data_IF_164813103403
#
_entry.id   IF_164813103403
#
_cell.length_a   1.000
_cell.length_b   1.000
_cell.length_c   1.000
_cell.angle_alpha   90.00
_cell.angle_beta   90.00
_cell.angle_gamma   90.00
#
_symmetry.space_group_name_H-M   'P 1'
#
loop_
_entity.id
_entity.type
_entity.pdbx_description
1 polymer ?
#
# COMPACT_ATOMS: atom_id res chain seq x y z
N UNK A 1 -2.49 -6.82 -19.55
CA UNK A 1 -3.74 -7.35 -19.75
C UNK A 1 -4.13 -6.12 -20.05
N UNK A 2 -5.26 -6.27 -21.04
CA UNK A 2 -6.16 -5.05 -21.44
C UNK A 2 -7.48 -5.45 -21.06
N UNK A 3 -7.91 -4.84 -20.06
CA UNK A 3 -9.30 -4.55 -19.60
C UNK A 3 -10.25 -3.76 -20.34
N UNK A 4 -11.52 -4.38 -20.87
CA UNK A 4 -12.33 -3.14 -21.80
C UNK A 4 -13.20 -4.18 -21.39
N UNK A 5 -14.51 -2.97 -21.05
CA UNK A 5 -16.28 -3.11 -21.57
C UNK A 5 -16.44 -3.42 -23.10
N UNK A 6 -16.97 -4.75 -23.49
CA UNK A 6 -17.62 -4.89 -24.67
C UNK A 6 -18.84 -4.26 -24.61
N UNK A 7 -19.98 -4.30 -25.85
CA UNK A 7 -20.90 -4.06 -26.74
C UNK A 7 -22.27 -4.31 -25.75
N UNK A 8 -21.82 -5.29 -25.05
CA UNK A 8 -23.02 -5.55 -23.98
C UNK A 8 -23.23 -5.41 -22.51
N UNK A 9 -21.65 -4.46 -22.20
CA UNK A 9 -21.47 -3.79 -21.11
C UNK A 9 -20.94 -5.04 -20.35
N UNK A 10 -20.24 -6.21 -20.66
CA UNK A 10 -19.20 -6.85 -19.96
C UNK A 10 -17.80 -6.48 -20.03
N UNK A 11 -17.95 -6.60 -18.76
CA UNK A 11 -15.92 -6.31 -18.85
C UNK A 11 -15.08 -7.50 -18.57
N UNK A 12 -13.95 -7.27 -20.24
CA UNK A 12 -13.32 -8.26 -20.26
C UNK A 12 -12.00 -8.06 -20.37
N UNK A 13 -11.06 -9.10 -19.83
CA UNK A 13 -9.87 -9.12 -19.28
C UNK A 13 -8.70 -9.69 -20.12
N UNK A 14 -8.32 -9.28 -21.29
CA UNK A 14 -7.16 -10.21 -22.69
C UNK A 14 -5.86 -10.08 -22.24
N UNK A 15 -4.98 -10.82 -22.21
CA UNK A 15 -3.66 -10.95 -22.48
C UNK A 15 -3.16 -10.36 -23.49
N UNK A 16 -2.22 -9.21 -23.54
CA UNK A 16 -2.09 -8.76 -24.17
C UNK A 16 -0.29 -8.96 -24.75
N UNK A 17 0.29 -9.93 -23.87
CA UNK A 17 1.55 -10.08 -23.97
C UNK A 17 1.78 -10.93 -22.33
N UNK A 18 2.66 -11.73 -22.30
CA UNK A 18 3.20 -11.80 -21.41
C UNK A 18 4.56 -12.60 -21.48
N UNK A 19 5.79 -12.16 -20.83
CA UNK A 19 6.87 -12.34 -20.83
C UNK A 19 7.86 -12.71 -19.39
N UNK A 20 8.65 -13.86 -19.29
CA UNK A 20 9.42 -13.98 -18.10
C UNK A 20 10.87 -12.99 -18.19
N UNK A 21 11.01 -11.96 -17.48
CA UNK A 21 12.10 -11.02 -17.08
C UNK A 21 12.93 -11.86 -16.34
N UNK A 22 14.05 -11.12 -16.37
CA UNK A 22 15.66 -11.57 -15.60
C UNK A 22 15.62 -10.90 -14.45
N UNK A 23 16.25 -10.73 -13.10
CA UNK A 23 16.03 -9.91 -12.59
C UNK A 23 17.40 -8.62 -12.94
N UNK A 24 16.79 -7.37 -12.44
CA UNK A 24 17.97 -6.56 -13.41
C UNK A 24 18.23 -6.22 -15.09
N UNK A 25 17.41 -6.65 -15.45
CA UNK A 25 16.98 -6.35 -17.01
C UNK A 25 16.32 -6.27 -17.85
N UNK A 26 16.28 -5.45 -18.61
CA UNK A 26 15.27 -4.66 -19.58
C UNK A 26 15.01 -6.28 -20.33
N UNK A 27 13.37 -5.81 -20.38
CA UNK A 27 12.64 -6.98 -21.09
C UNK A 27 11.43 -6.39 -22.01
N UNK A 28 11.91 -6.97 -23.38
CA UNK A 28 11.00 -6.21 -24.57
C UNK A 28 9.20 -7.10 -24.01
N UNK A 29 8.42 -6.26 -23.75
CA UNK A 29 7.03 -6.39 -23.29
C UNK A 29 6.25 -5.36 -24.83
N UNK A 30 6.57 -6.13 -25.50
CA UNK A 30 5.67 -5.35 -26.93
C UNK A 30 5.00 -6.62 -27.66
N UNK A 31 3.67 -6.49 -28.16
CA UNK A 31 3.10 -7.07 -29.25
C UNK A 31 1.96 -6.44 -30.39
N UNK A 32 2.62 -6.30 -31.07
CA UNK A 32 2.33 -5.93 -32.48
C UNK A 32 1.52 -6.42 -33.28
N UNK A 33 1.09 -7.61 -32.72
CA UNK A 33 0.04 -8.59 -34.05
C UNK A 33 -1.27 -8.23 -32.90
N UNK A 34 -1.19 -7.83 -31.58
CA UNK A 34 -2.34 -7.65 -30.64
C UNK A 34 -3.70 -7.02 -31.51
N UNK A 35 -4.77 -7.21 -31.29
CA UNK A 35 -5.85 -6.57 -32.02
C UNK A 35 -7.23 -6.73 -31.05
N UNK A 36 -7.25 -5.20 -30.72
CA UNK A 36 -8.73 -4.40 -29.51
C UNK A 36 -9.80 -4.60 -30.31
N UNK A 37 -10.53 -4.97 -29.88
CA UNK A 37 -11.91 -5.93 -30.35
C UNK A 37 -12.76 -4.54 -30.80
N UNK A 38 -13.38 -4.46 -31.70
CA UNK A 38 -13.98 -3.55 -32.43
C UNK A 38 -15.32 -3.30 -31.82
N UNK A 39 -15.29 -3.58 -30.63
CA UNK A 39 -16.72 -3.29 -30.16
C UNK A 39 -16.09 -2.80 -28.66
N UNK A 40 -14.73 -2.69 -27.99
CA UNK A 40 -14.25 -2.57 -27.04
C UNK A 40 -14.15 -1.21 -26.67
N UNK A 41 -14.38 -1.07 -25.30
CA UNK A 41 -14.77 0.32 -24.67
C UNK A 41 -14.16 0.36 -23.92
N UNK A 42 -14.13 1.63 -22.75
CA UNK A 42 -13.52 1.47 -21.54
C UNK A 42 -11.74 0.66 -21.52
N UNK A 43 -10.93 1.29 -22.20
CA UNK A 43 -9.88 0.36 -22.33
C UNK A 43 -8.83 0.69 -21.17
N UNK A 44 -8.49 -0.43 -20.50
CA UNK A 44 -7.53 -0.14 -19.82
C UNK A 44 -6.08 -1.12 -19.61
N UNK A 45 -4.51 -0.59 -19.70
CA UNK A 45 -4.14 -1.32 -20.34
C UNK A 45 -3.29 -1.67 -18.69
N UNK A 46 -3.10 -2.49 -18.38
CA UNK A 46 -2.35 -3.23 -16.82
C UNK A 46 -0.79 -4.17 -17.55
N UNK A 47 0.26 -3.30 -16.42
CA UNK A 47 1.44 -4.31 -16.59
C UNK A 47 1.62 -4.84 -15.08
N UNK A 48 1.38 -6.10 -14.90
CA UNK A 48 1.64 -6.90 -13.91
C UNK A 48 2.36 -7.79 -13.50
N UNK A 49 2.42 -8.22 -12.39
CA UNK A 49 3.79 -9.78 -12.46
C UNK A 49 2.80 -10.72 -11.41
N UNK A 50 2.38 -11.49 -12.70
CA UNK A 50 0.67 -11.83 -11.45
C UNK A 50 1.15 -13.22 -10.80
N UNK A 51 2.87 -13.81 -10.94
CA UNK A 51 3.37 -14.98 -10.25
C UNK A 51 4.57 -14.53 -9.12
N UNK A 52 4.38 -13.47 -8.97
CA UNK A 52 5.43 -12.96 -8.25
C UNK A 52 5.14 -11.41 -7.54
N UNK A 53 5.13 -10.79 -6.14
CA UNK A 53 4.94 -9.60 -5.81
C UNK A 53 6.42 -9.05 -6.10
N UNK A 54 7.32 -9.15 -6.92
CA UNK A 54 7.88 -8.18 -7.40
C UNK A 54 7.72 -6.57 -7.64
N UNK A 55 9.00 -5.90 -7.52
CA UNK A 55 8.84 -4.59 -7.98
C UNK A 55 9.21 -4.93 -9.55
N UNK A 56 8.83 -4.29 -10.31
CA UNK A 56 9.15 -3.99 -11.66
C UNK A 56 9.27 -2.65 -12.44
N UNK A 57 10.09 -1.69 -12.96
CA UNK A 57 9.78 -0.79 -13.91
C UNK A 57 9.68 -0.65 -15.08
N UNK A 58 8.85 0.25 -15.87
CA UNK A 58 8.28 0.44 -17.04
C UNK A 58 9.02 2.00 -17.38
N UNK A 59 10.13 1.65 -18.66
CA UNK A 59 10.50 2.99 -19.13
C UNK A 59 9.62 3.72 -20.22
N UNK A 60 8.91 3.53 -21.22
CA UNK A 60 8.16 3.54 -21.82
C UNK A 60 7.10 3.09 -22.06
N UNK A 61 5.66 3.10 -22.42
CA UNK A 61 4.51 2.32 -22.78
C UNK A 61 4.03 3.48 -24.46
N UNK A 62 4.06 2.76 -25.45
CA UNK A 62 3.47 2.79 -26.88
C UNK A 62 2.27 2.18 -27.07
N UNK A 63 1.20 2.52 -27.64
CA UNK A 63 -0.03 1.94 -28.51
C UNK A 63 0.14 2.60 -29.60
N UNK A 64 -0.50 2.30 -30.67
CA UNK A 64 -1.00 2.43 -31.96
C UNK A 64 -1.15 1.83 -33.16
N UNK A 65 -1.54 2.18 -34.12
CA UNK A 65 -2.73 1.85 -34.91
C UNK A 65 -1.35 0.79 -35.39
N UNK A 66 -1.58 -0.65 -36.19
CA UNK A 66 -0.79 -1.37 -37.00
C UNK A 66 -0.05 -1.03 -38.06
N UNK A 67 1.77 -0.58 -37.72
CA UNK A 67 2.48 0.14 -39.12
C UNK A 67 3.04 1.45 -38.21
N UNK A 68 2.56 1.84 -37.54
CA UNK A 68 3.01 3.15 -36.27
C UNK A 68 3.92 3.00 -35.72
N UNK A 69 5.26 3.38 -36.07
CA UNK A 69 6.72 3.26 -35.45
C UNK A 69 6.73 4.42 -34.04
N UNK A 70 7.20 4.11 -33.05
CA UNK A 70 7.07 4.63 -32.26
C UNK A 70 8.00 5.83 -31.70
N UNK A 71 7.81 7.21 -30.82
CA UNK A 71 8.45 8.13 -31.38
C UNK A 71 9.68 8.15 -30.91
N UNK A 72 10.09 7.39 -29.81
CA UNK A 72 11.60 7.05 -29.39
C UNK A 72 12.25 6.15 -29.87
N UNK A 73 13.14 5.81 -30.04
CA UNK A 73 13.72 4.17 -30.91
C UNK A 73 14.04 3.12 -29.71
N UNK A 74 13.36 2.55 -29.32
CA UNK A 74 13.75 1.84 -28.33
C UNK A 74 15.00 1.14 -28.87
N UNK A 75 16.30 1.57 -28.92
CA UNK A 75 17.59 0.81 -29.02
C UNK A 75 18.22 -0.05 -27.18
N UNK A 76 18.20 -1.66 -28.26
CA UNK A 76 18.41 -2.27 -26.58
C UNK A 76 19.45 -2.39 -26.33
N UNK A 77 20.55 -1.63 -26.95
CA UNK A 77 22.11 -1.24 -27.41
C UNK A 77 22.49 -0.05 -26.12
N UNK A 78 21.36 0.69 -25.87
CA UNK A 78 21.65 2.25 -25.48
C UNK A 78 20.40 2.27 -24.06
N UNK A 79 20.18 1.16 -23.78
CA UNK A 79 19.24 1.19 -22.63
C UNK A 79 20.12 1.40 -21.14
N UNK A 80 19.91 1.93 -20.21
CA UNK A 80 20.61 2.19 -19.17
C UNK A 80 20.88 0.74 -18.65
N UNK A 81 21.84 0.44 -17.82
CA UNK A 81 22.07 -0.94 -17.26
C UNK A 81 21.33 -0.57 -16.10
N UNK A 82 20.38 -1.43 -15.77
CA UNK A 82 19.40 -1.16 -14.43
C UNK A 82 20.77 -1.84 -13.88
N UNK A 83 21.33 -1.28 -12.69
CA UNK A 83 21.83 -1.32 -11.67
C UNK A 83 20.09 -1.21 -10.84
N UNK A 84 20.51 -2.41 -9.60
CA UNK A 84 19.42 -2.13 -8.70
C UNK A 84 19.52 -0.27 -8.31
N UNK A 85 18.28 -0.03 -7.86
CA UNK A 85 17.85 2.03 -8.30
C UNK A 85 19.22 1.72 -7.02
N UNK A 86 20.14 3.00 -7.26
CA UNK A 86 21.53 2.56 -6.75
C UNK A 86 21.51 2.43 -5.28
N UNK A 87 21.79 1.93 -3.94
CA UNK A 87 21.53 1.84 -2.96
C UNK A 87 23.21 2.64 -2.85
N UNK A 88 22.42 3.64 -3.12
CA UNK A 88 23.57 4.42 -2.38
C UNK A 88 22.03 4.06 -1.20
N UNK A 89 23.21 3.18 0.07
CA UNK A 89 22.56 3.11 1.49
C UNK A 89 22.63 4.20 1.44
N UNK A 90 20.59 4.64 1.86
CA UNK A 90 20.73 5.97 1.90
C UNK A 90 21.05 6.49 3.15
N UNK A 91 22.14 7.87 2.84
CA UNK A 91 23.66 7.86 4.17
C UNK A 91 22.83 7.79 5.34
N UNK A 92 23.64 6.56 5.84
CA UNK A 92 23.76 6.06 6.89
C UNK A 92 22.52 6.83 7.34
N UNK A 93 21.32 5.90 7.47
CA UNK A 93 19.65 7.02 8.48
C UNK A 93 19.46 6.69 9.40
N UNK A 94 20.09 7.69 10.35
CA UNK A 94 20.41 7.62 11.71
C UNK A 94 18.56 7.42 12.50
N UNK A 95 17.83 6.73 11.41
CA UNK A 95 16.24 6.14 11.91
C UNK A 95 16.89 4.88 12.47
N UNK A 96 16.81 4.49 13.26
CA UNK A 96 16.92 2.82 13.93
C UNK A 96 15.93 2.69 15.68
N UNK A 97 14.82 2.18 15.48
CA UNK A 97 14.12 1.78 16.69
C UNK A 97 14.81 1.77 18.25
N UNK A 98 15.79 2.20 18.18
CA UNK A 98 16.77 2.27 19.56
C UNK A 98 17.05 3.52 19.50
N UNK A 99 16.89 4.35 18.37
CA UNK A 99 17.73 5.99 18.47
C UNK A 99 16.46 6.72 18.69
N UNK A 100 16.50 7.90 18.87
CA UNK A 100 15.79 9.12 19.02
C UNK A 100 15.10 9.36 16.91
N UNK A 101 14.15 9.10 16.87
CA UNK A 101 13.17 9.60 15.63
C UNK A 101 12.66 10.82 15.86
N UNK A 102 12.90 11.63 15.18
CA UNK A 102 12.06 12.72 15.22
C UNK A 102 11.11 12.60 13.95
N UNK A 103 9.63 12.64 14.41
CA UNK A 103 8.63 12.85 13.39
C UNK A 103 8.37 14.09 13.16
N UNK A 104 7.89 14.80 12.23
CA UNK A 104 7.23 15.80 11.85
C UNK A 104 5.66 15.71 11.21
N UNK A 105 4.60 15.93 11.77
CA UNK A 105 3.35 15.66 11.09
C UNK A 105 3.02 16.93 10.72
N UNK A 106 2.96 17.16 9.44
CA UNK A 106 3.11 18.39 8.84
C UNK A 106 1.35 17.99 7.89
N UNK A 107 0.87 19.34 8.18
CA UNK A 107 -0.30 19.31 6.97
C UNK A 107 -1.10 20.51 7.96
N UNK A 108 -2.99 20.07 7.46
CA UNK A 108 -4.04 20.86 7.72
C UNK A 108 -4.61 20.60 8.78
N UNK A 109 -6.31 20.97 9.08
CA UNK A 109 -7.26 20.70 10.28
C UNK A 109 -6.90 19.62 10.73
N UNK A 110 -6.62 18.54 9.54
CA UNK A 110 -6.67 16.38 10.05
C UNK A 110 -5.43 16.35 10.16
N UNK A 111 -4.14 17.11 10.50
CA UNK A 111 -2.73 16.96 10.77
C UNK A 111 -3.19 17.87 12.34
N UNK A 112 -3.48 19.05 12.33
CA UNK A 112 -4.24 19.72 13.81
C UNK A 112 -5.07 18.72 14.77
N UNK A 113 -5.87 17.56 14.10
CA UNK A 113 -6.76 17.01 14.89
C UNK A 113 -7.95 17.38 15.12
N UNK A 114 -8.84 18.38 14.07
CA UNK A 114 -10.11 19.01 14.38
C UNK A 114 -10.66 17.90 14.24
N UNK A 115 -11.75 18.05 15.53
CA UNK A 115 -12.66 16.55 15.78
C UNK A 115 -12.27 16.07 16.73
N UNK A 116 -11.09 15.70 16.74
CA UNK A 116 -10.47 14.51 18.16
C UNK A 116 -9.25 15.28 18.67
N UNK A 117 -9.04 15.84 19.76
CA UNK A 117 -7.74 16.28 20.40
C UNK A 117 -6.62 15.16 20.15
N UNK A 118 -5.39 15.68 19.72
CA UNK A 118 -4.27 14.94 19.15
C UNK A 118 -4.64 14.59 17.57
N UNK A 119 -5.75 14.44 17.19
CA UNK A 119 -6.12 13.61 15.81
C UNK A 119 -5.39 12.28 16.05
N UNK A 120 -5.04 11.77 14.79
CA UNK A 120 -4.06 10.83 14.48
C UNK A 120 -2.64 10.07 15.36
N UNK A 121 -2.46 11.40 15.61
CA UNK A 121 -0.99 12.13 16.41
C UNK A 121 -0.44 10.75 17.59
N UNK A 122 -1.97 11.27 18.38
CA UNK A 122 -1.66 10.07 19.36
C UNK A 122 -1.93 8.74 18.98
N UNK A 123 -2.57 8.22 18.31
CA UNK A 123 -2.88 7.03 17.91
C UNK A 123 -1.01 6.53 16.81
N UNK A 124 -0.92 7.14 16.35
CA UNK A 124 0.76 6.91 15.73
C UNK A 124 1.54 7.00 16.82
N UNK A 125 1.68 7.53 17.83
CA UNK A 125 2.68 7.61 19.22
C UNK A 125 2.26 6.26 19.79
N UNK A 126 0.85 5.91 20.43
CA UNK A 126 0.79 4.71 20.87
C UNK A 126 1.01 3.17 20.04
N UNK A 127 0.93 3.43 18.28
CA UNK A 127 1.02 2.56 17.76
C UNK A 127 2.73 1.67 17.93
N UNK A 128 3.28 3.01 17.62
CA UNK A 128 4.84 3.17 17.47
C UNK A 128 5.32 2.83 18.79
N UNK A 129 5.02 3.42 19.69
CA UNK A 129 4.86 2.68 21.11
C UNK A 129 5.19 1.13 21.60
N UNK A 130 3.86 0.91 20.71
CA UNK A 130 3.82 -0.85 21.19
C UNK A 130 4.44 -1.40 20.34
N UNK A 131 4.85 -1.29 19.49
CA UNK A 131 6.17 -1.71 18.27
C UNK A 131 7.46 -1.80 18.79
N UNK A 132 7.21 -1.29 19.82
CA UNK A 132 8.66 -0.89 20.76
C UNK A 132 9.73 0.28 20.25
N UNK A 133 9.01 1.30 19.85
CA UNK A 133 9.60 2.66 19.23
C UNK A 133 9.64 3.29 21.29
N UNK A 134 11.16 3.56 21.32
CA UNK A 134 11.20 4.16 22.47
C UNK A 134 11.14 5.46 23.22
N UNK A 135 11.96 6.00 21.89
CA UNK A 135 12.19 7.47 21.96
C UNK A 135 11.84 8.30 20.72
N UNK A 136 10.50 7.88 20.80
CA UNK A 136 9.63 9.08 19.61
C UNK A 136 9.63 10.71 19.92
N UNK A 137 10.34 11.49 19.15
CA UNK A 137 10.08 12.89 19.41
C UNK A 137 9.38 13.54 18.38
N UNK A 138 8.08 13.88 18.65
CA UNK A 138 7.35 14.31 17.22
C UNK A 138 7.57 16.25 17.52
N UNK A 139 7.56 16.49 16.41
CA UNK A 139 8.66 17.76 16.54
C UNK A 139 7.78 18.53 15.22
N UNK A 140 7.58 20.22 15.96
CA UNK A 140 6.82 21.24 15.19
C UNK A 140 6.80 22.21 15.46
N UNK A 141 6.11 22.95 15.28
CA UNK A 141 5.95 24.61 15.74
C UNK A 141 4.85 25.03 16.71
N UNK A 142 3.75 24.06 16.54
CA UNK A 142 2.50 23.82 17.24
C UNK A 142 2.08 22.92 18.56
N UNK A 143 1.65 22.78 19.32
CA UNK A 143 1.37 21.88 20.59
C UNK A 143 0.01 21.88 21.03
N UNK A 144 -0.76 20.91 21.24
CA UNK A 144 -1.64 20.74 21.71
C UNK A 144 -1.91 20.98 23.28
N UNK A 145 -2.80 21.36 23.67
CA UNK A 145 -2.80 22.06 25.51
C UNK A 145 -2.68 20.91 26.21
N UNK A 146 -3.41 19.65 25.99
CA UNK A 146 -2.90 18.56 26.66
C UNK A 146 -2.21 17.53 26.03
N UNK A 147 -1.63 16.92 26.56
CA UNK A 147 -0.80 15.74 26.50
C UNK A 147 -1.18 14.25 26.86
N UNK A 148 -2.84 14.26 27.11
CA UNK A 148 -3.02 13.01 27.18
C UNK A 148 -5.22 13.30 26.83
N UNK A 149 -5.37 12.25 25.74
CA UNK A 149 -6.55 11.94 25.19
C UNK A 149 -6.82 10.88 25.31
N UNK A 150 -8.35 10.76 25.62
CA UNK A 150 -8.86 8.64 24.96
C UNK A 150 -7.67 7.99 26.19
N UNK A 151 -6.94 8.07 27.19
CA UNK A 151 -5.78 7.26 28.25
C UNK A 151 -5.15 6.70 27.18
N UNK A 152 -4.95 7.82 26.01
CA UNK A 152 -3.43 7.94 25.78
C UNK A 152 -2.87 9.39 25.80
N UNK A 153 -1.32 8.80 26.32
CA UNK A 153 -0.21 10.07 26.51
C UNK A 153 0.59 9.76 25.17
N UNK A 154 0.66 11.33 24.86
CA UNK A 154 1.82 11.53 23.84
C UNK A 154 2.26 12.73 23.43
N UNK A 155 3.29 12.52 22.74
CA UNK A 155 3.83 13.99 22.37
C UNK A 155 3.49 14.90 21.69
N UNK A 156 2.90 16.03 21.48
CA UNK A 156 2.22 17.38 21.37
C UNK A 156 2.32 17.79 20.24
N UNK A 157 3.88 17.70 20.03
CA UNK A 157 4.22 18.99 19.17
C UNK A 157 3.59 18.37 17.41
N UNK A 158 3.64 19.26 16.62
CA UNK A 158 3.09 19.13 15.54
C UNK A 158 3.33 20.27 14.37
N UNK A 159 3.37 20.37 12.93
CA UNK A 159 3.01 21.08 12.15
C UNK A 159 1.72 20.92 11.28
N UNK A 160 0.39 21.28 11.94
CA UNK A 160 -0.61 21.24 12.15
C UNK A 160 -1.52 22.32 11.77
N UNK A 161 -2.04 22.80 10.63
CA UNK A 161 -2.61 24.18 10.80
C UNK A 161 -4.19 24.22 10.09
N UNK A 162 -5.03 24.30 10.84
CA UNK A 162 -6.57 24.49 10.22
C UNK A 162 -6.66 25.56 8.99
N UNK A 163 -7.39 25.08 7.87
CA UNK A 163 -7.42 25.84 6.92
C UNK A 163 -6.67 26.24 5.93
N UNK A 164 -5.51 25.71 6.28
CA UNK A 164 -4.37 26.03 5.32
C UNK A 164 -4.47 24.93 3.72
N UNK A 165 -4.05 25.53 2.58
CA UNK A 165 -3.62 25.02 1.63
C UNK A 165 -2.14 24.66 1.38
N UNK A 166 -1.79 24.13 0.28
CA UNK A 166 -0.25 23.59 0.32
C UNK A 166 0.49 25.07 0.37
N UNK A 167 0.55 26.05 -0.76
CA UNK A 167 0.77 27.22 -0.89
C UNK A 167 0.48 28.47 -1.20
N UNK A 168 -0.61 28.43 -1.83
CA UNK A 168 -1.80 29.06 -1.58
C UNK A 168 -1.80 30.12 -0.68
N UNK A 169 -2.87 31.31 -0.65
CA UNK A 169 -3.41 31.92 0.51
C UNK A 169 -4.72 31.83 0.38
N UNK A 170 -5.62 31.15 0.47
CA UNK A 170 -7.18 30.84 0.16
C UNK A 170 -7.51 32.20 0.97
N UNK A 171 -9.13 32.38 0.07
CA UNK A 171 -9.61 33.91 0.77
C UNK A 171 -10.26 34.12 1.80
N UNK A 172 -10.44 32.83 2.65
CA UNK A 172 -10.29 32.75 4.08
C UNK A 172 -9.01 32.80 4.60
N UNK A 173 -8.73 32.48 4.09
CA UNK A 173 -6.88 33.43 4.92
C UNK A 173 -6.83 34.32 4.69
N UNK A 174 -6.95 34.95 3.65
CA UNK A 174 -6.41 36.84 3.41
C UNK A 174 -7.67 37.08 4.50
N UNK A 175 -8.73 37.05 5.15
CA UNK A 175 -9.61 37.37 6.04
C UNK A 175 -8.88 37.43 7.60
N UNK A 176 -7.62 36.17 7.72
CA UNK A 176 -7.33 35.99 8.67
C UNK A 176 -5.62 36.35 8.94
N UNK A 177 -5.76 37.34 8.19
CA UNK A 177 -4.51 38.57 8.09
C UNK A 177 -3.42 37.84 7.08
N UNK A 178 -3.90 36.96 6.16
CA UNK A 178 -2.76 36.92 5.03
C UNK A 178 -1.99 35.08 4.97
N UNK A 179 -2.30 34.33 6.87
CA UNK A 179 -2.48 33.24 6.88
C UNK A 179 -2.86 32.10 5.97
N UNK A 180 -2.85 30.44 5.79
CA UNK A 180 -3.21 29.56 5.16
C UNK A 180 -2.38 28.80 4.24
N UNK A 181 -1.34 29.05 4.09
CA UNK A 181 -0.14 28.36 3.32
C UNK A 181 0.66 27.55 4.40
N UNK A 182 0.70 26.46 4.23
CA UNK A 182 1.15 25.61 4.67
C UNK A 182 2.89 25.66 4.39
N UNK A 183 3.41 25.60 2.95
CA UNK A 183 4.82 26.21 2.49
C UNK A 183 4.99 27.10 2.89
N UNK A 184 4.34 28.71 3.10
CA UNK A 184 4.95 29.45 3.85
C UNK A 184 4.83 30.02 5.06
N UNK A 185 4.40 29.05 5.67
CA UNK A 185 3.76 28.48 7.35
C UNK A 185 5.90 28.30 7.91
N UNK A 186 5.95 27.20 7.35
CA UNK A 186 7.66 25.95 7.32
C UNK A 186 8.27 26.88 7.08
N UNK A 187 8.45 27.31 5.58
CA UNK A 187 9.42 28.48 5.27
C UNK A 187 10.04 29.47 6.20
N UNK A 188 9.00 30.37 6.06
CA UNK A 188 9.49 31.57 6.55
C UNK A 188 9.90 31.77 7.87
N UNK A 189 9.33 30.29 8.92
CA UNK A 189 9.48 29.61 10.40
C UNK A 189 11.12 29.21 10.53
N UNK A 190 11.20 28.61 9.32
CA UNK A 190 12.70 27.87 9.44
C UNK A 190 12.08 26.23 9.94
N UNK A 191 10.96 26.07 10.07
CA UNK A 191 10.73 24.96 10.89
C UNK A 191 11.31 23.66 10.24
N UNK A 192 11.29 23.03 8.99
CA UNK A 192 12.06 21.58 8.72
C UNK A 192 13.63 22.31 9.96
N UNK A 193 14.58 23.45 8.89
CA UNK A 193 15.75 23.39 9.42
C UNK A 193 15.89 23.50 10.68
N UNK A 194 15.28 23.85 11.73
CA UNK A 194 15.27 23.82 13.20
C UNK A 194 15.06 22.56 13.98
N UNK A 195 13.92 21.74 13.29
CA UNK A 195 13.36 20.83 14.42
C UNK A 195 14.29 19.26 13.78
N UNK A 196 14.89 19.02 12.19
CA UNK A 196 15.80 18.75 11.61
C UNK A 196 15.00 17.26 11.52
N UNK A 197 13.68 16.93 11.12
CA UNK A 197 12.98 16.03 11.48
C UNK A 197 13.57 14.54 10.15
N UNK A 198 13.47 13.65 10.89
CA UNK A 198 14.24 12.14 10.33
C UNK A 198 12.79 12.10 9.51
N UNK A 199 11.86 12.06 10.03
CA UNK A 199 10.47 11.57 9.13
C UNK A 199 9.18 12.71 9.23
N UNK A 200 9.10 12.82 8.18
CA UNK A 200 7.76 14.04 7.67
C UNK A 200 6.79 13.42 7.13
N UNK A 201 5.47 13.11 7.55
CA UNK A 201 4.22 12.94 7.26
C UNK A 201 3.30 14.36 6.96
N UNK A 202 3.45 14.30 5.65
CA UNK A 202 3.20 15.17 4.74
C UNK A 202 1.23 15.03 4.42
N UNK A 203 0.18 15.41 5.20
CA UNK A 203 -0.96 15.26 4.29
C UNK A 203 -1.60 16.42 4.47
N UNK A 204 -1.88 17.39 3.26
CA UNK A 204 -2.07 18.26 3.09
C UNK A 204 -2.78 18.30 1.38
N UNK A 205 -4.24 19.38 1.24
CA UNK A 205 -4.35 19.91 0.22
C UNK A 205 -6.14 19.40 0.65
N UNK A 206 -6.36 18.97 1.31
CA UNK A 206 -8.26 19.22 1.65
C UNK A 206 -8.56 20.52 1.23
N UNK A 207 -7.58 21.76 1.58
CA UNK A 207 -8.41 23.07 1.22
C UNK A 207 -8.12 23.60 0.51
N UNK A 208 -7.24 23.03 -0.90
CA UNK A 208 -6.81 22.90 -1.84
C UNK A 208 -8.48 22.75 -2.82
N UNK A 209 -8.40 21.09 -2.31
CA UNK A 209 -9.68 20.88 -3.11
C UNK A 209 -11.02 21.88 -2.97
N UNK A 210 -11.05 22.28 -1.95
CA UNK A 210 -12.32 23.29 -0.76
C UNK A 210 -12.23 24.38 -1.68
N UNK A 211 -11.05 25.10 -2.46
CA UNK A 211 -11.25 25.89 -3.44
C UNK A 211 -11.22 26.02 -4.39
N UNK A 212 -11.56 24.21 -5.15
CA UNK A 212 -11.67 23.96 -6.28
C UNK A 212 -10.08 24.28 -7.39
N UNK A 213 -9.07 24.25 -6.57
CA UNK A 213 -7.75 24.26 -7.26
C UNK A 213 -7.06 23.37 -8.46
N UNK A 214 -6.97 23.42 -9.37
CA UNK A 214 -6.55 22.68 -10.52
C UNK A 214 -5.33 22.11 -10.05
N UNK A 215 -5.63 20.62 -10.66
CA UNK A 215 -4.64 19.61 -10.07
C UNK A 215 -3.28 20.02 -10.59
N UNK A 216 -3.38 20.42 -11.63
CA UNK A 216 -1.59 20.61 -11.91
C UNK A 216 -1.25 21.75 -10.94
N UNK A 217 -1.63 23.16 -10.88
CA UNK A 217 -1.53 23.80 -9.80
C UNK A 217 -1.25 23.01 -8.17
N UNK A 218 -1.82 22.34 -7.72
CA UNK A 218 -1.68 21.76 -7.04
C UNK A 218 -0.63 20.59 -7.14
N UNK A 219 -0.16 20.08 -7.74
CA UNK A 219 0.74 18.90 -8.05
C UNK A 219 2.01 20.52 -8.22
N UNK A 220 1.88 21.84 -9.38
CA UNK A 220 3.48 22.29 -9.21
C UNK A 220 3.63 22.55 -7.21
N UNK A 221 2.66 23.29 -6.73
CA UNK A 221 2.97 23.68 -5.26
C UNK A 221 3.27 22.24 -4.22
N UNK A 222 2.46 21.04 -4.51
CA UNK A 222 3.58 19.65 -3.49
C UNK A 222 4.95 19.71 -4.30
N UNK A 223 5.51 19.76 -5.59
CA UNK A 223 6.93 20.01 -6.05
C UNK A 223 7.41 20.86 -5.07
N UNK A 224 7.28 22.01 -5.31
CA UNK A 224 8.03 23.42 -4.44
C UNK A 224 8.16 22.72 -2.97
N UNK A 225 6.78 22.28 -2.05
CA UNK A 225 7.05 21.88 -0.85
C UNK A 225 7.89 20.73 -0.53
N UNK A 226 7.89 19.85 -1.49
CA UNK A 226 8.89 18.81 -1.68
C UNK A 226 10.34 19.45 -1.37
N UNK A 227 10.28 20.37 -2.63
CA UNK A 227 11.71 20.89 -2.55
C UNK A 227 12.29 21.69 -1.30
N UNK A 228 11.61 22.30 -0.39
CA UNK A 228 11.67 22.57 0.23
C UNK A 228 12.25 22.25 1.52
N UNK A 229 11.01 20.81 1.58
CA UNK A 229 11.72 20.39 2.61
C UNK A 229 12.76 19.18 2.64
N UNK A 230 12.83 18.93 1.53
CA UNK A 230 14.18 18.12 1.22
C UNK A 230 15.52 18.55 1.11
N UNK A 231 15.35 20.34 1.00
CA UNK A 231 16.30 21.15 0.91
C UNK A 231 17.03 21.23 2.74
N UNK A 232 16.38 21.11 3.53
CA UNK A 232 16.20 22.01 4.87
C UNK A 232 16.62 20.51 6.16
N UNK A 233 15.84 19.37 5.25
CA UNK A 233 16.10 18.19 6.47
C UNK A 233 17.29 17.47 6.44
N UNK A 234 17.78 16.68 7.29
CA UNK A 234 18.99 15.81 7.52
C UNK A 234 18.64 14.89 6.11
N UNK A 235 20.21 14.74 5.51
CA UNK A 235 20.29 13.60 4.69
C UNK A 235 19.97 12.25 4.90
N UNK A 236 19.69 11.82 4.63
CA UNK A 236 18.95 10.40 4.80
C UNK A 236 17.32 10.31 5.55
N UNK A 237 16.62 11.61 5.83
CA UNK A 237 15.39 11.51 6.55
C UNK A 237 14.77 11.41 4.73
N UNK A 238 13.17 11.03 5.22
CA UNK A 238 11.83 10.62 4.14
C UNK A 238 10.97 11.18 4.77
N UNK A 239 10.49 11.70 3.39
CA UNK A 239 8.98 12.06 3.48
C UNK A 239 7.81 10.82 3.20
N UNK A 240 7.01 11.26 3.82
CA UNK A 240 5.64 10.50 3.34
C UNK A 240 4.44 11.30 2.85
N UNK A 241 4.42 11.52 1.81
CA UNK A 241 3.31 12.10 1.09
C UNK A 241 2.32 11.13 0.74
N UNK A 242 0.72 11.54 1.82
CA UNK A 242 -0.03 11.13 2.16
C UNK A 242 -1.45 11.68 1.18
N UNK A 243 -2.14 10.95 0.54
CA UNK A 243 -3.68 10.78 0.30
C UNK A 243 -4.31 11.63 1.62
N UNK A 244 -5.64 12.43 0.71
CA UNK A 244 -6.11 12.74 1.45
C UNK A 244 -7.79 12.15 1.95
N UNK A 245 -8.33 12.59 3.12
CA UNK A 245 -9.23 11.78 3.53
C UNK A 245 -10.52 11.82 2.61
N UNK A 246 -11.55 10.90 2.11
CA UNK A 246 -12.80 11.20 1.83
C UNK A 246 -13.83 12.12 2.50
N UNK A 247 -14.38 13.11 2.07
CA UNK A 247 -15.28 14.36 2.35
C UNK A 247 -16.47 14.91 1.64
N UNK A 248 -17.41 15.43 2.03
CA UNK A 248 -18.33 15.48 1.45
C UNK A 248 -19.02 16.96 1.62
N UNK A 249 -18.15 17.82 2.78
CA UNK A 249 -18.03 19.07 2.95
C UNK A 249 -17.19 20.27 2.20
N UNK A 250 -17.67 21.20 1.89
CA UNK A 250 -17.61 22.10 0.99
C UNK A 250 -17.21 21.53 -0.47
N UNK A 251 -18.12 21.06 -0.90
CA UNK A 251 -17.70 20.34 -2.45
C UNK A 251 -17.03 19.16 -2.38
N UNK A 252 -16.83 18.60 -1.14
CA UNK A 252 -15.23 17.62 -1.53
C UNK A 252 -16.78 16.37 -2.38
N UNK A 253 -16.21 15.48 -3.31
CA UNK A 253 -16.66 14.29 -3.62
C UNK A 253 -15.71 13.16 -3.68
N UNK A 254 -15.83 11.84 -3.97
CA UNK A 254 -15.30 11.15 -4.30
C UNK A 254 -14.29 11.31 -5.87
N UNK A 255 -14.60 11.69 -6.72
CA UNK A 255 -14.33 11.76 -7.94
C UNK A 255 -13.40 13.26 -8.20
N UNK A 256 -13.50 13.81 -6.88
CA UNK A 256 -12.66 15.51 -6.81
C UNK A 256 -11.12 14.59 -5.94
N UNK A 257 -11.53 13.94 -4.79
CA UNK A 257 -10.77 13.28 -4.19
C UNK A 257 -9.82 12.53 -4.71
N UNK A 258 -10.28 11.28 -5.60
CA UNK A 258 -9.85 10.63 -6.29
C UNK A 258 -8.68 11.15 -6.83
N UNK A 259 -8.88 11.99 -7.45
CA UNK A 259 -7.96 13.11 -9.18
C UNK A 259 -6.67 13.74 -8.05
N UNK A 260 -7.11 14.17 -7.37
CA UNK A 260 -5.71 14.61 -6.30
C UNK A 260 -5.62 14.02 -5.70
N UNK A 261 -5.68 12.33 -4.85
CA UNK A 261 -4.85 11.32 -4.39
C UNK A 261 -3.76 10.64 -5.70
N UNK A 262 -4.47 10.72 -6.80
CA UNK A 262 -3.75 10.30 -8.40
C UNK A 262 -2.59 11.14 -8.09
N UNK A 263 -3.09 12.80 -8.18
CA UNK A 263 -2.14 13.32 -8.36
C UNK A 263 -0.74 13.68 -7.07
N UNK A 264 -1.17 13.31 -6.04
CA UNK A 264 -0.21 13.37 -4.85
C UNK A 264 0.29 11.95 -4.88
N UNK A 265 -0.02 10.93 -5.58
CA UNK A 265 1.12 9.74 -5.68
C UNK A 265 2.17 9.76 -7.05
N UNK A 266 0.90 10.52 -7.94
CA UNK A 266 2.34 10.82 -9.09
C UNK A 266 3.39 11.75 -8.90
N UNK A 267 3.37 12.66 -8.29
CA UNK A 267 4.11 13.57 -7.50
C UNK A 267 5.37 13.01 -6.58
N UNK A 268 4.83 12.17 -5.64
CA UNK A 268 5.56 11.26 -4.37
C UNK A 268 6.77 10.05 -5.61
N UNK A 269 5.47 9.61 -6.86
CA UNK A 269 6.34 8.96 -7.34
C UNK A 269 7.67 9.57 -8.52
N UNK A 270 7.25 10.63 -8.88
CA UNK A 270 7.90 11.27 -9.48
C UNK A 270 9.34 11.68 -8.66
N UNK A 271 9.59 11.76 -7.08
CA UNK A 271 10.75 12.34 -6.46
C UNK A 271 10.91 11.28 -6.29
N UNK A 272 10.57 9.96 -6.37
CA UNK A 272 10.92 8.51 -6.06
C UNK A 272 12.09 8.05 -7.53
N UNK A 273 11.38 8.37 -7.85
CA UNK A 273 11.81 8.07 -9.56
C UNK A 273 13.57 8.88 -9.67
N UNK A 274 13.46 9.90 -9.16
CA UNK A 274 14.66 10.93 -9.21
C UNK A 274 15.51 10.67 -7.73
N UNK A 275 15.26 9.25 -7.41
CA UNK A 275 16.48 8.78 -6.33
C UNK A 275 15.84 9.68 -4.87
N UNK A 276 15.23 10.59 -4.61
CA UNK A 276 15.07 11.49 -3.77
C UNK A 276 14.08 10.11 -2.64
N UNK A 277 14.28 10.58 -1.47
CA UNK A 277 13.89 10.09 0.07
C UNK A 277 11.95 10.62 0.39
N UNK A 278 10.95 10.06 -0.89
CA UNK A 278 9.85 10.42 -0.89
C UNK A 278 8.90 9.58 -0.98
N UNK A 279 7.92 8.89 -0.12
CA UNK A 279 7.36 7.97 -0.62
C UNK A 279 5.82 8.05 -0.73
N UNK A 280 4.62 7.27 -1.23
CA UNK A 280 3.50 7.43 -1.15
C UNK A 280 2.96 7.51 -0.36
N UNK A 281 2.22 7.65 0.66
CA UNK A 281 1.20 7.26 1.93
C UNK A 281 -0.30 6.87 1.75
N UNK A 282 -1.07 5.89 1.34
CA UNK A 282 -2.38 6.07 1.20
C UNK A 282 -3.04 5.95 2.37
N UNK A 283 -2.93 7.24 3.37
CA UNK A 283 -3.98 7.39 4.46
C UNK A 283 -5.41 6.76 3.65
N UNK A 284 -6.30 7.62 2.34
CA UNK A 284 -7.24 7.31 1.72
C UNK A 284 -7.92 6.01 1.94
N UNK A 285 -6.92 4.78 1.42
CA UNK A 285 -6.98 3.69 1.57
C UNK A 285 -7.17 2.87 2.85
N UNK A 286 -6.41 3.52 3.87
CA UNK A 286 -7.14 2.48 5.30
C UNK A 286 -8.63 3.37 5.35
N UNK A 287 -8.66 4.11 5.11
CA UNK A 287 -10.28 4.63 5.91
C UNK A 287 -11.59 3.23 4.99
N UNK A 288 -12.22 3.41 5.81
CA UNK A 288 -13.73 3.19 4.81
C UNK A 288 -14.60 4.36 4.48
N UNK A 289 -14.54 5.12 3.92
CA UNK A 289 -14.46 6.19 3.41
C UNK A 289 -15.20 6.95 4.32
N UNK A 290 -16.41 7.73 3.86
CA UNK A 290 -17.53 8.44 5.02
C UNK A 290 -17.46 7.96 6.41
N UNK A 291 -17.86 7.15 6.60
CA UNK A 291 -18.09 5.99 7.48
C UNK A 291 -17.00 6.01 8.64
N UNK A 292 -15.55 6.42 8.33
CA UNK A 292 -14.42 7.31 9.40
C UNK A 292 -14.67 8.28 9.67
N UNK A 293 -15.37 9.29 8.58
CA UNK A 293 -15.47 10.72 8.89
C UNK A 293 -16.48 11.36 9.63
N UNK A 294 -16.29 12.30 10.09
CA UNK A 294 -17.47 13.06 11.86
C UNK A 294 -18.29 13.40 10.92
N UNK A 295 -19.31 13.97 11.81
CA UNK A 295 -20.77 14.14 11.37
C UNK A 295 -20.46 16.11 10.73
N UNK A 296 -19.11 16.18 10.83
CA UNK A 296 -19.00 17.58 10.20
C UNK A 296 -19.03 17.31 8.42
N UNK A 297 -18.40 16.06 8.23
CA UNK A 297 -18.32 15.66 6.91
C UNK A 297 -16.96 15.65 5.77
N UNK A 298 -15.93 16.29 7.20
CA UNK A 298 -14.66 16.53 6.58
C UNK A 298 -14.15 15.76 7.36
N UNK A 299 -13.86 16.17 8.76
CA UNK A 299 -12.22 15.36 10.18
C UNK A 299 -12.44 14.26 9.81
N UNK A 300 -11.89 13.27 10.12
CA UNK A 300 -11.85 11.79 10.55
C UNK A 300 -12.47 11.87 12.08
N UNK A 301 -13.57 10.88 12.12
CA UNK A 301 -13.96 10.49 13.57
C UNK A 301 -12.72 9.50 14.28
N UNK A 302 -13.26 9.65 15.52
CA UNK A 302 -12.24 9.12 16.24
C UNK A 302 -11.67 6.99 15.41
N UNK A 303 -12.25 6.52 14.90
CA UNK A 303 -12.33 5.66 14.28
C UNK A 303 -11.35 5.61 13.12
N UNK A 304 -11.62 6.56 12.11
CA UNK A 304 -10.50 6.63 11.57
C UNK A 304 -9.13 7.57 11.55
N UNK A 305 -9.47 8.27 12.54
CA UNK A 305 -8.15 9.31 13.24
C UNK A 305 -7.16 7.64 13.85
N UNK A 306 -7.94 6.58 14.43
CA UNK A 306 -6.77 5.36 14.96
C UNK A 306 -6.50 4.38 13.88
N UNK A 307 -7.19 4.49 12.56
CA UNK A 307 -6.52 3.94 11.41
C UNK A 307 -5.89 4.66 10.70
N UNK A 308 -5.61 5.85 10.88
CA UNK A 308 -4.28 6.72 10.15
C UNK A 308 -3.25 6.74 10.86
N UNK A 309 -3.67 6.60 12.49
CA UNK A 309 -2.39 6.88 13.17
C UNK A 309 -1.66 4.99 13.09
N UNK A 310 -2.62 3.96 13.32
CA UNK A 310 -1.91 2.94 12.85
C UNK A 310 -1.22 2.74 11.21
N UNK A 311 -1.76 3.55 10.38
CA UNK A 311 -1.50 3.11 8.77
C UNK A 311 0.19 4.06 9.18
N UNK A 312 -0.19 5.01 9.78
CA UNK A 312 1.26 5.38 9.68
C UNK A 312 2.55 4.80 10.11
N UNK A 313 2.25 4.31 11.59
CA UNK A 313 2.53 3.44 12.46
C UNK A 313 3.39 2.36 12.08
N UNK A 314 2.83 1.59 11.05
CA UNK A 314 3.11 0.38 10.15
C UNK A 314 4.00 0.77 9.21
N UNK A 315 3.71 2.01 7.99
CA UNK A 315 4.81 2.53 7.09
C UNK A 315 6.24 3.01 7.74
N UNK A 316 6.05 3.53 8.91
CA UNK A 316 6.91 4.14 9.52
C UNK A 316 8.19 2.95 9.96
N UNK A 317 7.35 1.11 10.39
CA UNK A 317 8.11 0.88 10.77
C UNK A 317 8.75 -0.38 9.58
N UNK A 318 7.79 0.04 8.50
CA UNK A 318 8.23 -1.44 7.13
C UNK A 318 9.72 -0.07 6.85
N UNK A 319 9.14 1.03 6.68
CA UNK A 319 10.76 1.77 6.38
C UNK A 319 11.76 1.37 7.55
N UNK A 320 11.78 1.75 8.46
CA UNK A 320 12.81 1.69 9.74
C UNK A 320 13.76 0.16 9.28
N UNK A 321 12.70 -0.79 9.29
CA UNK A 321 12.92 -2.23 9.47
C UNK A 321 13.97 -2.57 7.79
N UNK A 322 13.32 -1.81 7.04
CA UNK A 322 13.83 -1.97 5.53
C UNK A 322 15.48 -1.29 5.09
N UNK A 323 15.31 -0.68 6.70
CA UNK A 323 16.73 0.05 6.51
C UNK A 323 18.05 -0.97 7.40
N UNK A 324 17.45 -1.77 8.17
CA UNK A 324 18.02 -2.44 8.80
C UNK A 324 19.19 -3.53 8.49
N UNK A 325 19.96 -3.49 8.61
CA UNK A 325 21.23 -4.83 7.57
C UNK A 325 20.61 -5.92 7.90
N UNK A 326 20.51 -6.71 6.64
CA UNK A 326 20.12 -8.29 6.94
C UNK A 326 20.96 -8.71 7.95
N UNK A 327 20.22 -9.44 8.91
CA UNK A 327 20.34 -10.52 10.26
C UNK A 327 20.97 -11.54 9.42
N UNK A 328 22.45 -11.71 9.51
CA UNK A 328 22.56 -12.92 9.08
C UNK A 328 22.57 -13.63 10.18
N UNK A 329 21.45 -14.89 10.57
CA UNK A 329 21.26 -16.18 11.10
C UNK A 329 22.34 -16.57 10.65
N UNK A 330 23.44 -16.97 11.26
CA UNK A 330 23.81 -17.92 11.26
C UNK A 330 23.09 -18.88 12.03
N UNK A 331 22.60 -19.81 11.45
CA UNK A 331 21.86 -21.06 11.46
C UNK A 331 23.36 -22.53 11.19
N UNK A 332 24.09 -22.67 12.53
CA UNK A 332 24.74 -23.77 12.63
C UNK A 332 23.68 -25.22 12.62
N UNK A 333 23.81 -25.47 11.32
CA UNK A 333 23.14 -26.93 10.62
C UNK A 333 24.05 -27.86 10.66
N UNK A 334 24.03 -28.25 12.30
CA UNK A 334 24.69 -29.99 12.96
C UNK A 334 23.85 -30.50 11.03
N UNK A 335 24.96 -30.87 10.69
CA UNK A 335 24.81 -32.18 9.67
C UNK A 335 24.74 -33.76 10.33
N UNK A 336 23.22 -33.94 10.08
CA UNK A 336 23.24 -35.63 10.31
C UNK A 336 22.83 -35.95 8.98
N UNK A 337 24.19 -36.95 8.83
CA UNK A 337 24.27 -37.55 7.31
C UNK A 337 22.94 -39.02 7.66
N UNK A 338 22.14 -38.45 6.66
CA UNK A 338 21.04 -39.57 6.05
C UNK A 338 21.73 -40.11 4.55
N UNK A 339 21.78 -41.37 4.46
CA UNK A 339 22.04 -41.70 3.51
C UNK A 339 20.88 -42.01 2.81
N UNK A 340 20.65 -41.56 1.89
CA UNK A 340 19.36 -42.20 0.94
C UNK A 340 20.08 -42.74 -0.82
N UNK A 341 20.07 -44.16 -0.91
CA UNK A 341 19.80 -44.56 -2.14
C UNK A 341 19.52 -43.82 -3.72
N UNK A 342 20.49 -43.67 -4.36
CA UNK A 342 19.91 -43.03 -5.74
C UNK A 342 19.49 -44.44 -6.65
N UNK A 343 18.12 -43.63 -7.13
CA UNK A 343 17.71 -44.66 -8.01
C UNK A 343 17.35 -43.96 -9.46
N UNK A 344 18.02 -43.72 -11.02
CA UNK A 344 17.82 -43.49 -12.03
C UNK A 344 16.67 -43.77 -12.60
N UNK A 345 15.74 -42.72 -12.61
CA UNK A 345 14.67 -43.19 -13.65
C UNK A 345 14.70 -41.95 -15.04
N UNK A 346 15.09 -42.32 -16.12
CA UNK A 346 15.37 -41.78 -17.22
C UNK A 346 13.73 -41.62 -17.73
N UNK A 347 13.66 -40.47 -18.54
CA UNK A 347 11.59 -39.82 -18.89
C UNK A 347 12.00 -39.41 -20.20
N UNK A 348 11.40 -40.29 -21.23
CA UNK A 348 11.28 -39.95 -22.73
C UNK A 348 9.85 -39.74 -22.79
N UNK A 349 10.02 -38.10 -23.70
CA UNK A 349 8.68 -37.71 -24.11
C UNK A 349 7.82 -38.75 -24.72
N UNK A 350 6.20 -38.64 -24.10
CA UNK A 350 5.26 -39.22 -25.21
C UNK A 350 4.10 -37.87 -24.80
N UNK A 351 3.49 -38.12 -25.99
CA UNK A 351 2.21 -36.85 -26.49
C UNK A 351 1.04 -38.40 -26.24
N UNK A 352 0.40 -37.55 -25.68
CA UNK A 352 -1.22 -38.13 -25.46
C UNK A 352 -2.06 -37.37 -25.55
N UNK A 353 -3.41 -37.85 -26.08
CA UNK A 353 -4.47 -37.26 -26.70
C UNK A 353 -5.55 -37.32 -25.86
N UNK A 354 -6.72 -36.37 -25.53
CA UNK A 354 -7.60 -36.09 -24.63
C UNK A 354 -9.07 -37.29 -24.94
N UNK A 355 -9.51 -37.99 -24.17
CA UNK A 355 -10.83 -38.30 -24.48
C UNK A 355 -11.42 -38.31 -23.14
N UNK A 356 -12.69 -37.20 -22.83
CA UNK A 356 -13.67 -37.53 -21.43
C UNK A 356 -14.19 -38.61 -20.98
N UNK A 357 -14.67 -39.44 -19.80
CA UNK A 357 -15.50 -40.01 -19.39
C UNK A 357 -15.74 -39.29 -18.17
N UNK A 358 -17.19 -39.44 -17.69
CA UNK A 358 -18.02 -38.98 -16.18
C UNK A 358 -18.74 -40.23 -15.82
N UNK A 359 -17.92 -40.15 -14.60
CA UNK A 359 -18.62 -40.94 -13.56
C UNK A 359 -18.75 -40.49 -11.89
N UNK A 360 -19.58 -40.55 -11.17
CA UNK A 360 -19.79 -39.84 -9.53
C UNK A 360 -19.15 -40.21 -8.84
N UNK A 361 -18.77 -39.02 -8.10
CA UNK A 361 -17.39 -39.43 -7.41
C UNK A 361 -18.10 -39.26 -5.59
N UNK A 362 -17.09 -40.04 -4.78
CA UNK A 362 -18.00 -40.63 -3.38
C UNK A 362 -17.32 -39.40 -2.58
N UNK A 363 -18.26 -39.13 -1.30
CA UNK A 363 -18.69 -38.08 -0.41
C UNK A 363 -17.47 -38.00 0.49
N UNK A 364 -16.64 -36.77 0.40
CA UNK A 364 -15.10 -36.88 1.66
C UNK A 364 -15.89 -36.57 2.91
N UNK A 365 -14.78 -36.45 3.85
CA UNK A 365 -14.87 -36.61 5.07
C UNK A 365 -13.97 -36.04 5.80
N UNK A 366 -14.43 -35.35 7.09
CA UNK A 366 -13.30 -34.77 7.78
C UNK A 366 -12.18 -35.39 8.05
N UNK A 367 -11.00 -34.94 7.80
CA UNK A 367 -9.53 -35.69 8.28
C UNK A 367 -8.98 -34.66 9.43
N UNK A 368 -9.19 -33.36 9.53
CA UNK A 368 -8.51 -32.45 10.30
C UNK A 368 -9.37 -31.20 10.38
N UNK A 369 -10.39 -31.05 11.24
CA UNK A 369 -10.94 -29.84 11.68
C UNK A 369 -10.51 -28.21 11.22
N UNK A 370 -10.68 -27.41 10.68
CA UNK A 370 -9.72 -26.17 10.24
C UNK A 370 -8.72 -26.51 9.34
N UNK A 371 -7.64 -27.21 8.89
CA UNK A 371 -7.23 -27.12 8.21
C UNK A 371 -7.37 -27.41 6.47
N UNK A 372 -7.20 -25.84 6.19
CA UNK A 372 -8.23 -25.41 5.21
C UNK A 372 -6.77 -25.72 3.79
N UNK A 373 -5.84 -25.51 4.11
CA UNK A 373 -4.97 -26.00 3.13
C UNK A 373 -4.15 -27.57 2.81
N UNK A 374 -4.84 -28.21 3.69
CA UNK A 374 -3.77 -29.54 4.06
C UNK A 374 -2.88 -29.91 4.26
N UNK A 375 -2.55 -28.93 4.26
CA UNK A 375 -0.77 -28.78 4.96
C UNK A 375 -0.09 -29.58 6.39
N UNK A 376 -1.65 -30.54 6.73
CA UNK A 376 -1.72 -30.55 7.98
C UNK A 376 -1.32 -30.23 10.10
N UNK A 377 -1.06 -28.85 9.88
CA UNK A 377 -1.29 -28.02 10.82
C UNK A 377 -2.21 -27.42 10.87
N UNK A 378 -2.54 -26.37 11.77
CA UNK A 378 -3.63 -25.62 12.03
C UNK A 378 -3.05 -24.28 12.65
N UNK A 379 -3.42 -23.32 11.64
CA UNK A 379 -2.73 -21.86 11.70
C UNK A 379 -3.32 -20.76 11.17
N UNK A 380 -2.72 -19.37 11.07
CA UNK A 380 -3.60 -18.63 10.22
C UNK A 380 -3.32 -18.49 8.81
N UNK A 381 -2.16 -19.92 7.99
CA UNK A 381 -2.73 -19.67 6.87
C UNK A 381 -3.66 -20.31 6.33
N UNK A 382 -4.55 -21.00 7.07
CA UNK A 382 -5.73 -21.78 6.99
C UNK A 382 -6.94 -20.88 6.90
N UNK A 383 -7.17 -19.95 7.86
CA UNK A 383 -8.34 -18.86 7.87
C UNK A 383 -7.95 -17.89 6.57
N UNK A 384 -6.51 -17.33 6.38
CA UNK A 384 -6.26 -16.83 4.93
C UNK A 384 -6.75 -17.32 3.82
N UNK A 385 -6.24 -18.76 3.71
CA UNK A 385 -7.22 -19.63 2.57
C UNK A 385 -8.25 -19.49 2.54
N UNK A 386 -9.54 -19.42 3.21
CA UNK A 386 -10.69 -19.80 3.46
C UNK A 386 -11.05 -18.15 2.85
N UNK A 387 -10.56 -17.40 3.62
CA UNK A 387 -10.44 -15.67 3.08
C UNK A 387 -10.72 -15.20 1.79
N UNK A 388 -9.07 -16.00 1.29
CA UNK A 388 -8.80 -15.67 -0.23
C UNK A 388 -9.59 -16.14 -1.32
N UNK A 389 -10.15 -17.40 -0.80
CA UNK A 389 -11.17 -18.59 -1.54
C UNK A 389 -12.72 -17.90 -1.82
N UNK A 390 -12.91 -17.31 -0.77
CA UNK A 390 -13.89 -16.39 -1.00
C UNK A 390 -13.68 -15.50 -1.77
N UNK A 391 -12.83 -14.19 -0.98
CA UNK A 391 -12.70 -12.94 -2.01
C UNK A 391 -12.70 -13.13 -3.61
N UNK A 392 -11.62 -14.18 -3.88
CA UNK A 392 -11.24 -14.29 -5.49
C UNK A 392 -11.07 -15.87 -5.16
N UNK A 393 -12.57 -16.48 -6.27
CA UNK A 393 -12.51 -18.01 -5.89
C UNK A 393 -11.99 -18.63 -7.20
N UNK A 394 -11.87 -17.88 -8.69
CA UNK A 394 -10.89 -17.76 -9.55
C UNK A 394 -9.77 -18.36 -9.25
N UNK A 395 -9.01 -17.63 -8.65
CA UNK A 395 -7.49 -17.74 -7.90
C UNK A 395 -7.35 -18.56 -6.71
N UNK A 396 -8.17 -18.94 -5.96
CA UNK A 396 -7.91 -19.56 -4.38
C UNK A 396 -9.18 -20.40 -4.26
N UNK A 397 -10.03 -20.79 -5.04
CA UNK A 397 -11.12 -21.42 -4.57
C UNK A 397 -11.09 -23.16 -5.49
N UNK A 398 -12.13 -23.62 -5.17
CA UNK A 398 -12.01 -25.36 -5.42
C UNK A 398 -11.38 -25.48 -7.15
N UNK A 399 -11.47 -24.66 -8.03
CA UNK A 399 -11.24 -24.75 -9.45
C UNK A 399 -10.14 -23.33 -9.36
N UNK A 400 -9.41 -22.83 -8.83
CA UNK A 400 -8.38 -21.78 -8.83
C UNK A 400 -7.49 -22.01 -9.54
N UNK A 401 -6.46 -21.13 -9.79
CA UNK A 401 -5.59 -20.93 -11.13
C UNK A 401 -4.45 -21.21 -9.90
N UNK A 402 -4.31 -20.75 -8.48
CA UNK A 402 -2.93 -21.24 -7.53
C UNK A 402 -2.43 -22.34 -7.34
N UNK A 403 -1.40 -22.32 -7.51
CA UNK A 403 -0.73 -23.67 -7.57
C UNK A 403 -1.16 -24.18 -5.76
N UNK A 404 -1.60 -23.51 -4.48
CA UNK A 404 -2.54 -23.65 -3.27
C UNK A 404 -3.36 -23.45 -2.96
N UNK A 405 -4.63 -23.15 -4.28
CA UNK A 405 -5.92 -23.17 -4.41
C UNK A 405 -6.89 -24.13 -3.51
N UNK A 406 -7.64 -23.58 -2.66
CA UNK A 406 -8.56 -24.48 -1.88
C UNK A 406 -8.74 -25.65 -2.41
N UNK A 407 -8.77 -26.86 -2.07
CA UNK A 407 -9.27 -28.05 -2.05
C UNK A 407 -10.46 -28.48 -1.62
N UNK A 408 -11.17 -29.30 -2.54
CA UNK A 408 -12.35 -30.25 -2.01
C UNK A 408 -11.98 -30.87 -0.19
N UNK A 409 -11.29 -31.27 0.11
CA UNK A 409 -10.58 -31.71 1.24
C UNK A 409 -10.41 -30.61 1.75
N UNK A 410 -9.68 -29.44 1.68
CA UNK A 410 -9.34 -28.49 2.06
C UNK A 410 -11.04 -27.68 2.58
N UNK A 411 -11.58 -27.75 1.57
CA UNK A 411 -13.04 -27.21 2.11
C UNK A 411 -13.67 -27.91 3.30
N UNK A 412 -13.61 -29.23 3.37
CA UNK A 412 -14.17 -30.19 4.14
C UNK A 412 -13.85 -29.54 5.43
N UNK A 413 -12.83 -29.78 5.63
CA UNK A 413 -11.74 -29.44 6.99
C UNK A 413 -12.18 -28.35 7.23
N UNK A 414 -12.27 -27.58 6.71
CA UNK A 414 -12.17 -25.52 6.60
C UNK A 414 -13.79 -25.33 7.21
N UNK A 415 -15.05 -26.28 6.83
CA UNK A 415 -16.01 -26.01 7.72
C UNK A 415 -16.32 -26.41 8.64
N UNK A 416 -16.11 -25.36 9.92
CA UNK A 416 -16.20 -25.52 11.58
C UNK A 416 -17.27 -25.16 12.04
N UNK A 417 -17.38 -24.27 11.37
CA UNK A 417 -18.74 -23.31 11.76
C UNK A 417 -20.15 -24.35 11.57
N UNK A 418 -20.89 -24.83 12.80
CA UNK A 418 -21.71 -25.17 12.66
C UNK A 418 -23.07 -24.80 12.49
N UNK A 419 -23.55 -23.41 12.72
CA UNK A 419 -24.23 -22.29 12.66
C UNK A 419 -25.06 -22.15 11.66
N UNK A 420 -23.87 -22.75 10.30
CA UNK A 420 -24.16 -22.58 8.76
C UNK A 420 -23.87 -23.63 8.08
N UNK A 421 -23.81 -23.65 6.87
CA UNK A 421 -23.65 -24.89 6.08
C UNK A 421 -22.58 -24.72 5.22
N UNK A 422 -21.43 -25.35 4.94
CA UNK A 422 -20.53 -24.88 3.47
C UNK A 422 -19.85 -23.61 4.28
N UNK A 423 -18.51 -23.48 3.27
CA UNK A 423 -17.67 -22.62 3.61
C UNK A 423 -17.69 -21.17 3.77
N UNK A 424 -17.79 -20.50 4.52
CA UNK A 424 -18.06 -18.95 4.81
C UNK A 424 -16.97 -18.17 5.75
N UNK A 425 -16.75 -16.86 5.56
CA UNK A 425 -15.84 -16.40 6.53
C UNK A 425 -16.02 -16.70 8.07
N UNK A 426 -17.12 -16.58 8.42
CA UNK A 426 -17.37 -17.22 10.25
C UNK A 426 -16.21 -18.67 9.87
N UNK A 427 -15.93 -19.49 9.18
CA UNK A 427 -15.34 -20.48 9.33
C UNK A 427 -13.83 -19.90 9.87
N UNK A 428 -13.19 -18.74 8.93
CA UNK A 428 -12.30 -18.28 8.80
C UNK A 428 -11.93 -17.81 10.30
N UNK A 429 -13.07 -17.12 11.08
CA UNK A 429 -13.15 -16.21 11.99
C UNK A 429 -13.32 -17.76 13.13
N UNK A 430 -13.39 -18.81 13.10
CA UNK A 430 -14.18 -20.02 14.24
C UNK A 430 -11.98 -20.44 14.92
N UNK A 431 -12.03 -20.50 13.32
CA UNK A 431 -10.17 -21.18 13.12
C UNK A 431 -9.32 -19.81 14.10
N UNK A 432 -9.68 -18.30 13.70
CA UNK A 432 -8.76 -17.50 14.67
C UNK A 432 -8.79 -17.76 16.12
N UNK A 433 -10.07 -17.75 16.25
CA UNK A 433 -10.78 -17.97 17.83
C UNK A 433 -10.01 -19.34 18.48
N UNK A 434 -10.27 -20.23 18.02
CA UNK A 434 -9.31 -21.62 18.21
C UNK A 434 -7.99 -21.38 18.72
N UNK A 435 -7.46 -20.77 17.94
CA UNK A 435 -5.86 -20.39 17.55
C UNK A 435 -5.34 -19.52 18.70
N UNK A 436 -6.39 -18.58 19.63
CA UNK A 436 -6.03 -17.78 20.73
C UNK A 436 -6.94 -18.42 21.87
N UNK A 437 -7.64 -19.48 21.59
CA UNK A 437 -7.80 -19.87 22.76
C UNK A 437 -8.85 -19.56 22.99
N UNK A 438 -9.97 -19.12 22.71
CA UNK A 438 -11.52 -18.17 22.89
C UNK A 438 -12.25 -19.56 23.03
N UNK A 439 -12.24 -20.84 22.27
CA UNK A 439 -13.00 -21.64 21.63
C UNK A 439 -12.39 -22.65 21.89
N UNK A 440 -12.58 -23.96 22.75
CA UNK A 440 -11.98 -24.85 23.20
C UNK A 440 -12.54 -25.73 21.83
N UNK A 441 -12.62 -26.18 20.60
CA UNK A 441 -12.87 -27.06 19.29
C UNK A 441 -13.32 -26.49 18.81
N UNK A 442 -13.14 -27.11 17.48
CA UNK A 442 -13.97 -26.69 16.15
C UNK A 442 -14.49 -27.76 15.91
#
# INVERSE_FOLDING_TARGET
>A
TLQYTDANGKDNYDEVKTVSAAKGQWTDLSNASYTIPADASGLELYIEAPDSLTDFYVDGAYAGVKGTKPLLSIDPSQQPVITDPITTQPPSSNVDKNKTIKILPAGDSITNGDGEQGGYRKYLFDALSKLGYTKIDMVGPNRDRSNSSNGITYDTDHAGFSGYQIKEVPSWGQQQGGKGSLYNELKNNDVVKKTQPDIILLMIGTNDLTANRSMDACAADLRSMLDYMLGDMPSGGMIFLCSVPEHTAYGGNTQKIANYNNTVKSVAEEYANKGKNVRFADVHGCLNGMNDISGDQLHPNGTGYKKIGNFFAGVIDDYITSLAPPVTTTTSTTTTTTTTATTTTTTTATTTTTTTTTTAEPELTVKKAGDANDDGNLDLADAILIMQALANPNKYGLEGTAEKHLTEQGKVNADVDKSTKGLTADDALMIQEFLIGKVASL
#
